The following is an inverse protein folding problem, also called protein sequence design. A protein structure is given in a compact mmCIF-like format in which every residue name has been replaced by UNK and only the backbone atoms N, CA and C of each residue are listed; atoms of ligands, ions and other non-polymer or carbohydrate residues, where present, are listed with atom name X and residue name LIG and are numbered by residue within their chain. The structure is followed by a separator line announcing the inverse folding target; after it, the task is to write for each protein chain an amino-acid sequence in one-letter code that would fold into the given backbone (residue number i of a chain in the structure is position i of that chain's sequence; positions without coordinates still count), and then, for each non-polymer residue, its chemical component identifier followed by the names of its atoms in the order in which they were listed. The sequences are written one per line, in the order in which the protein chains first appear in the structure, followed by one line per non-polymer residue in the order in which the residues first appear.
data_IF_932265757798
#
_entry.id   IF_932265757798
#
_cell.length_a   1.000
_cell.length_b   1.000
_cell.length_c   1.000
_cell.angle_alpha   90.00
_cell.angle_beta   90.00
_cell.angle_gamma   90.00
#
_symmetry.space_group_name_H-M   'P 1'
#
loop_
_entity.id
_entity.type
_entity.pdbx_description
1 polymer ?
#
# COMPACT_ATOMS: atom_id res chain seq x y z
N UNK A 1 -1.78 12.28 -13.11
CA UNK A 1 -2.30 10.52 -12.12
C UNK A 1 -2.20 11.18 -11.04
N UNK A 2 -2.86 10.92 -10.06
CA UNK A 2 -2.88 11.03 -8.55
C UNK A 2 -1.77 9.89 -8.19
N UNK A 3 -0.50 10.76 -8.26
CA UNK A 3 0.76 9.75 -8.22
C UNK A 3 0.79 9.13 -6.36
N UNK A 4 1.50 7.97 -6.59
CA UNK A 4 1.97 7.35 -5.20
C UNK A 4 3.40 7.86 -4.98
N UNK A 5 3.59 8.14 -3.97
CA UNK A 5 4.75 8.91 -3.11
C UNK A 5 4.95 8.41 -2.03
N UNK A 6 6.52 8.59 -1.44
CA UNK A 6 6.41 8.66 -0.07
C UNK A 6 6.71 9.58 0.60
N UNK A 7 5.71 9.69 2.15
CA UNK A 7 5.94 11.07 2.79
C UNK A 7 5.87 10.74 4.23
N UNK A 8 6.77 11.55 5.02
CA UNK A 8 7.29 11.88 5.92
C UNK A 8 5.98 12.02 7.40
N UNK A 9 5.66 10.86 7.89
CA UNK A 9 4.65 11.76 8.71
C UNK A 9 5.05 12.45 9.94
N UNK A 10 5.93 13.11 10.20
CA UNK A 10 6.57 14.22 11.06
C UNK A 10 6.43 15.28 10.35
N UNK A 11 7.10 15.87 9.44
CA UNK A 11 7.73 16.78 8.82
C UNK A 11 7.02 16.93 7.49
N UNK A 12 6.08 16.07 6.59
CA UNK A 12 5.54 16.44 5.47
C UNK A 12 6.63 16.13 4.21
N UNK A 13 7.89 15.76 4.56
CA UNK A 13 8.72 15.53 3.40
C UNK A 13 8.46 14.32 2.28
N UNK A 14 8.53 14.65 1.16
CA UNK A 14 7.76 13.89 -0.29
C UNK A 14 9.48 13.11 -0.98
N UNK A 15 8.99 12.07 -1.15
CA UNK A 15 9.76 11.51 -2.24
C UNK A 15 9.35 10.34 -3.13
N UNK A 16 9.85 10.44 -4.90
CA UNK A 16 9.33 9.94 -5.36
C UNK A 16 9.77 7.79 -5.08
N UNK A 17 9.39 6.96 -5.67
CA UNK A 17 9.72 5.79 -5.40
C UNK A 17 11.37 5.84 -5.69
N UNK A 18 12.30 6.64 -6.98
CA UNK A 18 13.16 6.10 -7.34
C UNK A 18 14.00 6.91 -6.49
N UNK A 19 13.35 7.59 -5.89
CA UNK A 19 14.72 8.50 -4.86
C UNK A 19 14.54 7.71 -3.25
N UNK A 20 13.47 7.02 -2.57
CA UNK A 20 13.11 6.04 -1.78
C UNK A 20 13.36 5.25 -1.76
N UNK A 21 13.43 4.48 -2.57
CA UNK A 21 13.41 2.86 -2.47
C UNK A 21 14.25 2.20 -3.45
N UNK A 22 15.00 3.16 -4.72
CA UNK A 22 15.77 3.04 -5.98
C UNK A 22 13.93 1.71 -6.95
N UNK A 23 13.09 2.12 -6.70
CA UNK A 23 11.99 1.03 -7.59
C UNK A 23 11.69 2.49 -8.72
N UNK A 24 11.26 2.15 -9.94
CA UNK A 24 10.69 2.88 -10.61
C UNK A 24 9.56 3.72 -10.57
N UNK A 25 8.59 2.90 -10.01
CA UNK A 25 7.00 3.23 -9.37
C UNK A 25 6.77 1.92 -8.10
N UNK A 26 5.53 2.46 -8.12
CA UNK A 26 4.71 2.07 -7.06
C UNK A 26 4.35 0.00 -7.11
N UNK A 27 4.29 0.16 -8.80
CA UNK A 27 3.93 -1.35 -9.05
C UNK A 27 5.30 -2.20 -9.19
N UNK A 28 6.41 -1.90 -9.60
CA UNK A 28 7.95 -2.33 -9.60
C UNK A 28 7.77 -2.57 -7.60
N UNK A 29 7.73 -1.95 -6.98
CA UNK A 29 8.21 -1.52 -5.52
C UNK A 29 6.62 -2.95 -5.16
N UNK A 30 5.67 -3.12 -5.77
CA UNK A 30 4.76 -3.90 -5.29
C UNK A 30 5.68 -5.48 -5.85
N UNK A 31 5.47 -5.67 -6.80
CA UNK A 31 5.92 -7.07 -7.58
C UNK A 31 7.52 -7.51 -7.39
N UNK A 32 8.67 -6.71 -7.44
CA UNK A 32 9.91 -6.84 -6.75
C UNK A 32 10.19 -6.74 -5.39
N UNK A 33 10.04 -6.57 -4.49
CA UNK A 33 9.89 -6.17 -2.98
C UNK A 33 9.11 -6.48 -1.99
N UNK A 34 7.45 -6.48 -2.37
CA UNK A 34 6.67 -6.60 -1.43
C UNK A 34 5.95 -8.18 -1.57
N UNK A 35 5.99 -8.60 -3.09
CA UNK A 35 5.69 -9.82 -3.21
C UNK A 35 6.92 -11.27 -2.94
N UNK A 36 7.84 -10.49 -3.35
CA UNK A 36 9.02 -11.75 -2.95
C UNK A 36 9.12 -12.08 -1.41
N UNK A 37 8.71 -10.38 -0.76
CA UNK A 37 9.20 -10.95 0.65
C UNK A 37 8.12 -11.25 1.39
N UNK A 38 7.48 -12.08 0.92
CA UNK A 38 6.19 -13.02 1.80
C UNK A 38 5.08 -11.57 2.51
N UNK A 39 5.05 -10.37 1.97
CA UNK A 39 4.45 -8.93 2.35
C UNK A 39 5.07 -8.84 3.46
N UNK A 40 6.38 -8.51 3.67
CA UNK A 40 6.98 -7.73 4.98
C UNK A 40 6.62 -6.55 5.48
N UNK A 41 5.90 -5.97 6.28
CA UNK A 41 5.32 -4.68 6.78
C UNK A 41 6.73 -3.97 7.15
N UNK A 42 7.88 -4.45 7.23
CA UNK A 42 8.96 -3.56 7.28
C UNK A 42 9.28 -2.46 5.95
N UNK A 43 9.41 -3.76 4.84
CA UNK A 43 9.25 -2.35 3.47
C UNK A 43 8.25 -1.56 3.35
N UNK A 44 7.43 -0.91 4.13
CA UNK A 44 6.15 -0.43 4.18
C UNK A 44 6.95 1.29 4.59
N UNK A 45 8.33 0.51 5.65
CA UNK A 45 8.88 1.86 6.22
C UNK A 45 9.91 2.30 5.60
N UNK A 46 10.73 3.62 5.18
CA UNK A 46 11.34 4.52 5.47
C UNK A 46 12.35 5.48 6.21
N UNK A 47 13.15 5.87 6.63
CA UNK A 47 13.74 6.92 6.88
C UNK A 47 13.73 8.51 6.17
N UNK A 48 13.31 9.31 7.09
CA UNK A 48 13.45 10.40 6.60
C UNK A 48 14.57 10.98 6.97
N UNK A 49 15.22 11.43 5.40
CA UNK A 49 16.54 12.24 5.48
C UNK A 49 16.37 13.58 6.34
N UNK A 50 15.49 13.72 5.80
CA UNK A 50 15.58 15.59 6.87
C UNK A 50 15.47 15.48 8.72
N UNK A 51 14.45 14.59 8.78
CA UNK A 51 14.00 14.72 10.36
C UNK A 51 14.10 13.60 10.87
N UNK A 52 14.26 12.29 10.30
CA UNK A 52 14.89 10.99 10.73
C UNK A 52 13.15 10.10 11.47
N UNK A 53 12.46 10.92 11.14
CA UNK A 53 11.06 10.71 11.48
C UNK A 53 11.17 9.57 10.38
N UNK A 54 9.71 8.63 10.57
CA UNK A 54 9.14 7.80 9.37
C UNK A 54 8.54 8.46 8.42
N UNK A 55 8.69 7.74 7.29
CA UNK A 55 7.84 8.06 6.03
C UNK A 55 7.67 6.59 5.68
N UNK A 56 6.23 6.58 4.79
CA UNK A 56 5.46 5.74 4.32
C UNK A 56 4.73 6.08 2.86
N UNK A 57 4.22 4.76 2.24
CA UNK A 57 3.43 5.16 1.36
C UNK A 57 2.54 5.94 1.29
N UNK A 58 1.99 7.24 0.45
CA UNK A 58 0.84 7.92 0.55
C UNK A 58 0.35 8.39 -1.09
N UNK A 59 -0.74 8.80 -0.99
CA UNK A 59 -1.86 9.24 -1.95
C UNK A 59 -2.91 10.45 -1.80
N UNK A 60 -3.15 10.72 -2.71
CA UNK A 60 -4.69 11.45 -2.59
C UNK A 60 -5.88 10.14 -3.01
N UNK A 61 -6.77 10.00 -1.73
CA UNK A 61 -7.86 9.41 -1.86
C UNK A 61 -8.92 9.75 -3.30
N UNK A 62 -9.20 8.97 -4.08
CA UNK A 62 -9.94 9.58 -5.66
C UNK A 62 -11.24 9.19 -5.09
N UNK A 63 -11.77 9.60 -3.95
CA UNK A 63 -13.57 9.49 -3.45
C UNK A 63 -13.46 11.36 -3.24
N UNK A 64 -15.11 11.32 -2.60
CA UNK A 64 -15.81 12.79 -2.78
C UNK A 64 -14.85 13.93 -2.37
N UNK A 65 -14.01 13.42 -1.19
CA UNK A 65 -13.00 14.62 -0.54
C UNK A 65 -11.26 13.68 -1.12
N UNK A 66 -10.34 15.10 -1.51
CA UNK A 66 -8.93 15.07 -1.63
C UNK A 66 -8.63 14.52 -0.29
N UNK A 67 -8.65 14.01 0.36
CA UNK A 67 -8.16 13.25 1.37
C UNK A 67 -6.61 12.24 1.16
N UNK A 68 -6.12 13.07 1.76
CA UNK A 68 -4.48 12.26 1.92
C UNK A 68 -4.04 11.10 2.83
N UNK A 69 -3.94 9.72 2.53
CA UNK A 69 -4.04 8.67 2.94
C UNK A 69 -2.76 8.21 2.84
N UNK A 70 -2.07 7.87 4.12
CA UNK A 70 -1.28 6.90 4.16
C UNK A 70 -1.09 5.34 4.34
N UNK A 71 0.08 4.42 4.01
CA UNK A 71 -0.45 3.31 3.74
C UNK A 71 0.14 2.35 5.10
N UNK A 72 -0.51 2.03 5.92
CA UNK A 72 -0.41 1.25 7.04
C UNK A 72 0.36 -0.15 6.88
N UNK A 73 -0.17 -0.79 6.49
CA UNK A 73 -0.10 -2.49 5.79
C UNK A 73 -0.24 -2.77 4.51
N UNK A 74 0.31 -3.71 3.81
CA UNK A 74 0.30 -4.17 2.24
C UNK A 74 -0.21 -5.70 2.55
N UNK A 75 -1.64 -6.37 2.14
CA UNK A 75 -1.04 -7.94 1.50
C UNK A 75 -1.64 -7.85 0.61
N UNK A 76 -1.44 -9.33 0.00
CA UNK A 76 -1.87 -9.44 -1.18
C UNK A 76 -1.60 -10.65 -1.49
N UNK A 77 -2.87 -11.49 -2.53
CA UNK A 77 -2.85 -12.54 -3.12
C UNK A 77 -2.19 -12.72 -4.57
N UNK A 78 -1.88 -13.82 -5.12
CA UNK A 78 -1.50 -13.68 -6.55
C UNK A 78 -2.31 -14.79 -7.11
N UNK A 79 -2.92 -14.58 -8.23
CA UNK A 79 -3.75 -15.74 -9.04
C UNK A 79 -2.40 -16.21 -10.04
N UNK A 80 -2.60 -17.29 -10.55
CA UNK A 80 -2.12 -17.80 -11.87
C UNK A 80 -2.15 -16.87 -13.34
N UNK A 81 -2.44 -15.73 -13.17
CA UNK A 81 -2.95 -15.10 -14.16
C UNK A 81 -2.89 -13.55 -14.12
N UNK A 82 -1.13 -13.54 -13.90
CA UNK A 82 -0.56 -12.42 -13.44
C UNK A 82 -0.88 -10.95 -12.61
N UNK A 83 -2.29 -11.29 -11.85
CA UNK A 83 -2.83 -10.56 -11.46
C UNK A 83 -2.82 -10.39 -9.84
N UNK A 84 -2.11 -9.50 -9.42
CA UNK A 84 -2.38 -9.12 -7.56
C UNK A 84 -3.27 -8.45 -7.06
N UNK A 85 -3.88 -9.32 -6.79
CA UNK A 85 -4.64 -8.51 -5.66
C UNK A 85 -4.67 -8.47 -4.45
N UNK A 86 -4.74 -6.87 -3.85
CA UNK A 86 -4.43 -6.33 -2.43
C UNK A 86 -5.12 -5.90 -1.83
N UNK A 87 -4.99 -6.00 -0.37
CA UNK A 87 -5.68 -5.38 0.66
C UNK A 87 -4.47 -4.17 1.58
N UNK A 88 -4.79 -3.16 1.53
CA UNK A 88 -4.48 -2.31 1.85
C UNK A 88 -5.09 -1.30 3.28
N UNK A 89 -4.23 -1.91 4.59
CA UNK A 89 -4.84 -1.06 5.71
C UNK A 89 -4.15 0.93 5.19
N UNK A 90 -5.13 1.23 5.25
CA UNK A 90 -4.48 2.77 5.24
C UNK A 90 -5.18 3.81 6.65
N UNK A 91 -4.36 4.87 6.66
CA UNK A 91 -5.31 5.83 7.42
C UNK A 91 -4.99 7.77 7.05
N UNK A 92 -6.41 8.02 6.99
CA UNK A 92 -6.25 9.45 6.93
C UNK A 92 -5.01 10.78 7.18
N UNK A 93 -3.99 11.08 6.44
CA UNK A 93 -3.20 12.14 7.27
C UNK A 93 -3.64 12.81 7.97
N UNK A 94 -4.96 13.47 8.23
CA UNK A 94 -4.97 14.72 9.56
C UNK A 94 -6.27 13.41 10.37
N UNK A 95 -6.16 12.24 10.26
CA UNK A 95 -6.79 11.46 11.58
C UNK A 95 -6.45 9.80 11.19
N UNK A 96 -4.55 10.18 12.10
CA UNK A 96 -4.22 8.64 11.86
C UNK A 96 -5.11 7.55 13.40
N UNK A 97 -6.06 7.74 13.48
CA UNK A 97 -6.37 7.04 14.35
C UNK A 97 -7.32 6.00 13.96
N UNK A 98 -7.95 6.78 12.27
CA UNK A 98 -8.77 5.99 11.76
C UNK A 98 -8.21 5.33 10.90
N UNK A 99 -8.25 3.74 10.65
CA UNK A 99 -8.15 2.48 10.17
C UNK A 99 -8.74 2.65 8.47
N UNK A 100 -9.22 2.54 7.58
CA UNK A 100 -9.55 2.22 6.34
C UNK A 100 -9.03 1.03 5.67
N UNK A 101 -9.58 0.38 5.18
CA UNK A 101 -9.53 -1.07 4.15
C UNK A 101 -9.80 -0.92 2.87
N UNK A 102 -8.62 -0.76 2.13
CA UNK A 102 -8.68 -0.50 0.72
C UNK A 102 -8.54 -1.49 -0.51
N UNK A 103 -9.33 -1.86 -1.16
CA UNK A 103 -9.00 -3.47 -1.89
C UNK A 103 -8.60 -2.58 -3.20
N UNK A 104 -7.40 -3.21 -3.75
CA UNK A 104 -6.53 -2.76 -5.11
C UNK A 104 -6.14 -4.33 -6.09
N UNK A 105 -5.91 -3.66 -7.02
CA UNK A 105 -4.94 -4.88 -7.94
C UNK A 105 -3.98 -4.20 -8.58
N UNK A 106 -2.64 -4.89 -9.14
CA UNK A 106 -2.24 -4.27 -10.30
C UNK A 106 -2.47 -5.88 -11.43
N UNK A 107 -1.88 -5.61 -12.27
CA UNK A 107 -1.99 -6.72 -13.37
C UNK A 107 -0.51 -6.28 -14.32
N UNK A 108 0.10 -7.50 -13.81
CA UNK A 108 1.64 -7.20 -13.79
C UNK A 108 1.97 -6.05 -13.31
N UNK A 109 3.33 -5.08 -14.27
CA UNK A 109 3.74 -4.05 -13.71
C UNK A 109 2.64 -2.75 -14.12
N UNK A 110 1.75 -2.78 -14.41
CA UNK A 110 0.96 -1.75 -14.73
C UNK A 110 0.03 -1.33 -13.38
N UNK A 111 0.28 0.09 -13.43
CA UNK A 111 -0.78 0.55 -12.28
C UNK A 111 -1.90 0.68 -12.39
N UNK A 112 -2.32 0.53 -13.42
CA UNK A 112 -3.77 1.34 -13.90
C UNK A 112 -4.75 0.24 -12.74
N UNK A 113 -4.98 -0.33 -12.58
CA UNK A 113 -5.45 -1.01 -11.37
C UNK A 113 -5.99 -0.44 -10.41
N UNK A 114 -4.48 -0.08 -9.45
CA UNK A 114 -4.69 1.00 -8.11
C UNK A 114 -5.83 1.90 -8.40
N UNK A 115 -6.47 2.52 -9.05
CA UNK A 115 -7.52 3.35 -9.34
C UNK A 115 -8.66 3.08 -9.50
N UNK A 116 -8.64 1.45 -9.40
CA UNK A 116 -10.45 1.15 -10.09
C UNK A 116 -10.71 0.50 -8.95
N UNK A 117 -11.76 0.13 -8.86
CA UNK A 117 -12.72 -0.64 -8.26
C UNK A 117 -12.34 -2.47 -8.48
N UNK A 118 -11.85 -3.20 -7.15
CA UNK A 118 -11.76 -4.94 -7.62
C UNK A 118 -12.86 -5.24 -7.16
N UNK A 119 -13.27 -6.24 -7.37
CA UNK A 119 -14.19 -7.23 -6.94
C UNK A 119 -13.38 -8.68 -6.49
N UNK A 120 -13.93 -9.04 -5.74
CA UNK A 120 -13.40 -10.31 -4.73
C UNK A 120 -14.48 -10.76 -4.29
N UNK A 121 -14.11 -12.70 -4.44
CA UNK A 121 -15.01 -13.57 -4.33
C UNK A 121 -14.77 -13.44 -3.04
N UNK A 122 -15.68 -14.53 -2.30
CA UNK A 122 -15.38 -14.71 -0.65
C UNK A 122 -14.38 -15.71 -0.26
N UNK A 123 -13.56 -16.31 -1.22
CA UNK A 123 -12.48 -17.21 -0.99
C UNK A 123 -11.06 -16.07 -0.94
N UNK A 124 -11.72 -15.57 -1.83
CA UNK A 124 -10.26 -14.16 -1.98
C UNK A 124 -9.95 -13.47 -1.03
N UNK A 125 -11.48 -12.72 -0.36
CA UNK A 125 -11.61 -12.13 0.86
C UNK A 125 -10.94 -12.94 2.26
N UNK A 126 -10.99 -13.80 2.12
CA UNK A 126 -10.96 -15.02 3.25
C UNK A 126 -9.22 -15.02 3.52
N UNK A 127 -9.29 -15.43 2.13
CA UNK A 127 -7.63 -15.74 1.99
C UNK A 127 -6.69 -14.17 2.07
N UNK A 128 -7.11 -12.79 1.72
CA UNK A 128 -6.12 -11.49 2.21
C UNK A 128 -6.36 -11.71 3.47
N UNK A 129 -7.41 -11.93 4.17
CA UNK A 129 -7.70 -11.80 6.10
C UNK A 129 -6.53 -12.46 6.55
N UNK A 130 -6.36 -13.97 5.93
CA UNK A 130 -5.81 -14.75 6.65
C UNK A 130 -3.94 -14.17 6.19
N UNK A 131 -3.79 -14.26 5.50
CA UNK A 131 -2.37 -13.38 4.96
C UNK A 131 -2.11 -12.01 5.85
N UNK A 132 -3.06 -11.14 5.57
CA UNK A 132 -3.25 -9.76 6.61
C UNK A 132 -2.98 -10.29 7.92
N UNK A 133 -3.77 -11.15 8.54
CA UNK A 133 -3.14 -11.71 10.20
C UNK A 133 -1.91 -12.63 10.20
N UNK A 134 -1.26 -13.29 9.22
CA UNK A 134 -0.03 -13.86 9.26
C UNK A 134 0.96 -12.98 9.10
N UNK A 135 0.84 -11.47 8.52
CA UNK A 135 1.65 -10.28 8.54
C UNK A 135 1.72 -9.31 9.18
N UNK A 136 0.63 -9.26 10.19
CA UNK A 136 0.83 -8.08 10.79
C UNK A 136 0.66 -8.60 12.36
N UNK A 137 -0.39 -9.67 12.32
CA UNK A 137 -0.87 -10.53 13.64
C UNK A 137 -2.07 -9.42 13.93
N UNK A 138 -2.68 -8.92 13.55
CA UNK A 138 -4.04 -8.05 13.58
C UNK A 138 -5.01 -8.92 12.62
N UNK A 139 -6.32 -8.84 13.33
CA UNK A 139 -7.77 -9.40 12.93
C UNK A 139 -8.10 -8.02 12.13
N UNK A 140 -8.78 -8.26 11.25
CA UNK A 140 -9.70 -7.28 10.62
C UNK A 140 -11.12 -7.62 10.99
N UNK A 141 -11.37 -8.72 12.14
CA UNK A 141 -12.63 -8.86 12.61
C UNK A 141 -12.23 -9.58 14.25
#
# INVERSE_FOLDING_TARGET
MTGYWWECENCGEKKDFQTATGDAAIAHFLWDKMLPSSWDQGNLLIKCSKCKGTMRIAYEFPRKEKTAVRVRHIVGITDDNSFLQMMWETFPADNPKEEWFDFKYINERNPFGLNKPVVLSRSELQKLFETYYASTGKKVL
#
